data_IF_872617184763
#
_entry.id   IF_872617184763
#
_cell.length_a   1.000
_cell.length_b   1.000
_cell.length_c   1.000
_cell.angle_alpha   90.00
_cell.angle_beta   90.00
_cell.angle_gamma   90.00
#
_symmetry.space_group_name_H-M   'P 1'
#
loop_
_entity.id
_entity.type
_entity.pdbx_description
1 polymer ?
#
# COMPACT_ATOMS: atom_id res chain seq x y z
N UNK A 1 8.83 37.54 55.50
CA UNK A 1 8.76 38.43 54.40
C UNK A 1 9.99 37.99 53.14
N UNK A 2 9.19 37.25 51.95
CA UNK A 2 8.63 37.98 50.72
C UNK A 2 10.34 37.92 49.75
N UNK A 3 10.25 36.93 48.83
CA UNK A 3 10.14 37.05 47.72
C UNK A 3 11.46 37.23 46.68
N UNK A 4 11.75 36.56 45.88
CA UNK A 4 11.01 36.47 44.30
C UNK A 4 12.34 35.31 43.63
N UNK A 5 11.81 34.52 43.15
CA UNK A 5 12.43 33.46 42.21
C UNK A 5 11.94 33.60 40.75
N UNK A 6 12.74 34.04 40.01
CA UNK A 6 12.72 34.32 38.34
C UNK A 6 13.61 33.89 37.60
N UNK A 7 13.61 32.30 36.60
CA UNK A 7 12.80 32.14 36.27
C UNK A 7 13.42 31.40 34.92
N UNK A 8 13.88 30.14 34.50
CA UNK A 8 14.27 29.66 33.50
C UNK A 8 13.36 29.05 33.12
N UNK A 9 12.59 28.83 31.81
CA UNK A 9 11.55 28.24 31.14
C UNK A 9 12.17 26.72 30.62
N UNK A 10 12.35 25.72 31.37
CA UNK A 10 12.77 24.15 31.52
C UNK A 10 11.44 23.88 30.15
N UNK A 11 11.63 23.92 28.80
CA UNK A 11 10.44 23.26 28.09
C UNK A 11 11.15 21.40 28.39
N UNK A 12 10.16 21.33 29.02
CA UNK A 12 10.01 19.16 29.38
C UNK A 12 9.06 19.28 28.09
N UNK A 13 9.51 17.95 27.06
CA UNK A 13 8.72 17.67 26.43
C UNK A 13 7.76 16.75 26.93
N UNK A 14 6.56 17.35 26.92
CA UNK A 14 5.06 16.51 28.03
C UNK A 14 5.01 14.98 26.77
N UNK A 15 5.41 14.33 27.35
CA UNK A 15 5.11 13.24 26.70
C UNK A 15 3.46 12.90 26.97
N UNK A 16 2.56 13.40 25.62
CA UNK A 16 1.65 12.99 25.62
C UNK A 16 1.09 11.26 26.12
N UNK A 17 0.75 11.62 26.87
CA UNK A 17 0.23 10.16 27.99
C UNK A 17 -1.38 10.60 26.92
N UNK A 18 -1.98 8.84 26.52
CA UNK A 18 -2.82 8.80 25.73
C UNK A 18 -4.08 8.22 26.92
N UNK A 19 -4.92 9.13 27.33
CA UNK A 19 -5.71 8.92 28.20
C UNK A 19 -7.02 8.56 27.46
N UNK A 20 -7.31 7.32 27.70
CA UNK A 20 -8.03 6.79 27.73
C UNK A 20 -9.35 7.31 28.10
N UNK A 21 -10.70 7.33 27.59
CA UNK A 21 -11.57 5.99 27.20
C UNK A 21 -11.57 6.12 25.24
N UNK A 22 -11.64 4.73 24.79
CA UNK A 22 -12.02 4.48 23.54
C UNK A 22 -13.04 5.30 23.14
N UNK A 23 -13.02 6.83 22.58
CA UNK A 23 -13.69 7.76 22.51
C UNK A 23 -13.40 7.95 20.89
N UNK A 24 -14.53 8.79 19.81
CA UNK A 24 -14.20 8.76 18.47
C UNK A 24 -12.80 9.47 18.41
N UNK A 25 -12.43 10.26 18.95
CA UNK A 25 -11.88 10.88 18.57
C UNK A 25 -10.17 10.10 18.83
N UNK A 26 -10.52 9.80 19.58
CA UNK A 26 -9.21 8.80 19.86
C UNK A 26 -9.04 8.11 19.52
N UNK A 27 -10.06 7.26 18.99
CA UNK A 27 -10.22 6.22 17.99
C UNK A 27 -9.52 6.79 16.31
N UNK A 28 -9.91 8.21 15.88
CA UNK A 28 -9.75 8.75 14.32
C UNK A 28 -7.96 9.28 14.84
N UNK A 29 -7.29 9.45 15.98
CA UNK A 29 -5.80 9.97 16.46
C UNK A 29 -5.15 8.47 16.51
N UNK A 30 -5.68 7.19 16.57
CA UNK A 30 -5.08 5.82 16.33
C UNK A 30 -4.97 5.47 14.90
N UNK A 31 -5.91 5.88 14.35
CA UNK A 31 -6.59 5.67 12.83
C UNK A 31 -5.41 5.78 12.17
N UNK A 32 -4.70 7.57 12.44
CA UNK A 32 -2.97 8.03 11.09
C UNK A 32 -2.33 7.46 11.67
N UNK A 33 -2.40 6.93 12.87
CA UNK A 33 -1.13 6.31 13.17
C UNK A 33 -0.81 4.92 12.61
N UNK A 34 -1.99 3.92 12.92
CA UNK A 34 -2.29 2.74 12.02
C UNK A 34 -2.32 3.04 10.81
N UNK A 35 -2.78 3.62 10.36
CA UNK A 35 -2.30 3.66 8.64
C UNK A 35 -0.74 4.66 7.98
N UNK A 36 -0.15 4.45 9.53
CA UNK A 36 0.97 4.99 8.97
C UNK A 36 2.22 3.74 9.24
N UNK A 37 2.03 3.20 10.47
CA UNK A 37 2.37 1.82 10.36
C UNK A 37 1.96 0.53 9.93
N UNK A 38 0.68 1.34 9.00
CA UNK A 38 0.18 -0.19 8.12
C UNK A 38 0.53 -0.93 7.42
N UNK A 39 0.27 -2.26 7.03
CA UNK A 39 0.53 -3.06 6.42
C UNK A 39 -0.81 -2.50 5.25
N UNK A 40 -0.01 -2.11 4.15
CA UNK A 40 -1.07 -1.89 3.05
C UNK A 40 -1.23 -2.76 2.33
N UNK A 41 -3.01 -2.77 1.50
CA UNK A 41 -3.06 -3.80 0.61
C UNK A 41 -2.91 -3.18 -0.81
N UNK A 42 -2.37 -4.32 -1.69
CA UNK A 42 -2.38 -4.13 -3.14
C UNK A 42 -2.89 -5.47 -3.56
N UNK A 43 -3.61 -5.36 -4.82
CA UNK A 43 -4.45 -6.27 -5.69
C UNK A 43 -3.33 -6.27 -6.52
N UNK A 44 -3.04 -7.69 -7.17
CA UNK A 44 -2.94 -8.38 -8.11
C UNK A 44 -3.94 -8.79 -8.90
N UNK A 45 -4.18 -8.02 -10.06
CA UNK A 45 -4.97 -9.01 -11.04
C UNK A 45 -4.57 -9.09 -12.64
N UNK A 46 -5.37 -9.79 -13.08
CA UNK A 46 -5.34 -10.08 -14.85
C UNK A 46 -5.68 -11.20 -15.54
N UNK A 47 -5.42 -11.41 -15.69
CA UNK A 47 -5.41 -13.03 -16.78
C UNK A 47 -4.51 -13.64 -17.55
N UNK A 48 -3.91 -14.32 -17.19
CA UNK A 48 -3.27 -15.70 -17.53
C UNK A 48 -3.02 -16.08 -19.17
N UNK A 49 -2.16 -16.23 -19.91
CA UNK A 49 -2.41 -16.90 -20.94
C UNK A 49 -2.93 -18.19 -21.23
N UNK A 50 -3.50 -18.71 -22.07
CA UNK A 50 -4.30 -19.73 -22.67
C UNK A 50 -3.31 -20.75 -22.61
N UNK A 51 -3.40 -22.08 -22.38
CA UNK A 51 -2.40 -22.98 -22.71
C UNK A 51 -1.90 -23.81 -21.73
N UNK A 52 -1.35 -25.52 -21.80
CA UNK A 52 -1.12 -26.34 -21.23
C UNK A 52 0.02 -25.67 -19.84
N UNK A 53 -0.28 -25.74 -18.62
CA UNK A 53 1.07 -25.00 -17.90
C UNK A 53 2.06 -26.08 -18.04
N UNK A 54 4.06 -25.27 -18.55
CA UNK A 54 4.32 -25.82 -18.93
C UNK A 54 5.63 -25.36 -17.51
N UNK A 55 5.45 -24.77 -16.46
CA UNK A 55 6.06 -24.63 -15.14
C UNK A 55 5.62 -23.42 -14.88
N UNK A 56 6.17 -23.01 -13.22
CA UNK A 56 5.87 -21.81 -12.76
C UNK A 56 6.69 -20.67 -13.07
N UNK A 57 6.26 -19.69 -12.48
CA UNK A 57 7.11 -18.32 -13.19
C UNK A 57 6.50 -17.33 -12.11
N UNK A 58 7.90 -17.27 -11.29
CA UNK A 58 7.83 -15.67 -10.47
C UNK A 58 8.12 -14.20 -10.90
N UNK A 59 6.94 -13.97 -10.55
CA UNK A 59 6.48 -12.03 -10.98
C UNK A 59 7.20 -11.26 -9.75
N UNK A 60 7.63 -10.09 -10.44
CA UNK A 60 8.15 -9.40 -8.85
C UNK A 60 6.89 -8.03 -9.18
N UNK A 61 6.81 -7.39 -7.85
CA UNK A 61 6.18 -6.11 -8.12
C UNK A 61 7.43 -5.02 -7.56
N UNK A 62 7.06 -4.02 -8.32
CA UNK A 62 8.09 -2.72 -8.33
C UNK A 62 7.45 -1.51 -7.81
N UNK A 63 7.82 -1.06 -7.11
CA UNK A 63 7.48 0.77 -6.74
C UNK A 63 8.39 1.19 -7.44
N UNK A 64 7.42 1.86 -8.77
CA UNK A 64 8.92 2.92 -9.59
C UNK A 64 9.02 3.79 -9.23
N UNK A 65 8.60 4.20 -7.81
CA UNK A 65 9.27 5.56 -7.52
C UNK A 65 10.65 5.54 -6.73
N UNK A 66 10.74 4.23 -5.57
CA UNK A 66 11.96 3.67 -4.81
C UNK A 66 12.82 2.67 -6.11
N UNK A 67 12.26 2.07 -7.01
CA UNK A 67 13.08 1.27 -7.55
C UNK A 67 13.14 0.27 -6.59
N UNK A 68 12.58 -0.39 -5.53
CA UNK A 68 12.41 -1.49 -4.61
C UNK A 68 11.86 -2.68 -5.20
N UNK A 69 11.97 -4.00 -5.26
CA UNK A 69 10.98 -4.98 -5.20
C UNK A 69 9.75 -4.91 -4.06
N UNK A 70 8.98 -4.61 -4.30
CA UNK A 70 7.75 -4.72 -2.44
C UNK A 70 6.99 -6.07 -2.34
N UNK A 71 7.10 -6.79 -3.33
CA UNK A 71 6.70 -8.01 -3.19
C UNK A 71 7.07 -8.91 -4.62
N UNK A 72 6.28 -10.53 -4.06
CA UNK A 72 6.69 -11.39 -5.48
C UNK A 72 5.78 -12.40 -5.27
N UNK A 73 5.31 -12.90 -6.66
CA UNK A 73 4.02 -14.00 -6.63
C UNK A 73 4.49 -14.89 -7.92
N UNK A 74 4.25 -16.28 -7.36
CA UNK A 74 4.61 -17.38 -8.54
C UNK A 74 3.50 -17.73 -9.10
N UNK A 75 3.24 -18.00 -10.52
CA UNK A 75 1.36 -18.24 -11.18
C UNK A 75 2.20 -19.03 -12.46
N UNK A 76 1.78 -20.26 -12.66
CA UNK A 76 1.60 -20.96 -14.09
C UNK A 76 2.06 -20.16 -14.98
N UNK A 77 2.60 -20.42 -16.06
CA UNK A 77 2.99 -19.67 -17.31
C UNK A 77 1.72 -19.75 -18.46
N UNK A 78 1.11 -20.65 -18.43
CA UNK A 78 -0.45 -20.61 -18.79
C UNK A 78 -1.03 -21.64 -17.94
N UNK A 79 -2.71 -21.54 -18.54
CA UNK A 79 -3.43 -22.23 -17.51
C UNK A 79 -4.94 -22.38 -18.76
N UNK A 80 -5.86 -23.52 -18.70
CA UNK A 80 -6.91 -23.85 -19.82
C UNK A 80 -7.95 -23.71 -18.89
N UNK A 81 -7.78 -23.97 -17.41
CA UNK A 81 -8.55 -24.07 -16.05
C UNK A 81 -8.78 -22.83 -15.22
N UNK A 82 -7.86 -22.41 -14.67
CA UNK A 82 -8.14 -21.13 -14.57
C UNK A 82 -7.00 -19.80 -14.70
N UNK A 83 -7.92 -18.97 -15.42
CA UNK A 83 -7.00 -18.08 -15.96
C UNK A 83 -7.27 -16.64 -15.73
N UNK A 84 -8.09 -16.27 -15.06
CA UNK A 84 -8.26 -14.86 -14.35
C UNK A 84 -7.36 -15.21 -12.98
N UNK A 85 -6.61 -14.42 -12.04
CA UNK A 85 -5.94 -14.48 -11.42
C UNK A 85 -6.07 -12.68 -10.61
N UNK A 86 -6.47 -12.87 -9.31
CA UNK A 86 -6.98 -12.21 -7.93
C UNK A 86 -6.25 -12.05 -6.77
N UNK A 87 -5.31 -11.67 -6.46
CA UNK A 87 -4.56 -12.26 -5.39
C UNK A 87 -4.46 -10.69 -4.58
N UNK A 88 -4.40 -10.45 -3.53
CA UNK A 88 -4.17 -9.37 -2.22
C UNK A 88 -2.71 -9.33 -1.14
N UNK A 89 -2.07 -8.70 -1.90
CA UNK A 89 -0.46 -8.60 -1.08
C UNK A 89 -0.53 -7.55 0.14
N UNK A 90 -0.10 -8.04 1.36
CA UNK A 90 0.64 -6.82 2.71
C UNK A 90 2.01 -6.82 1.86
N UNK A 91 1.91 -5.40 1.73
CA UNK A 91 3.18 -4.25 1.74
C UNK A 91 3.47 -3.28 2.73
N UNK A 92 4.69 -3.15 2.72
CA UNK A 92 5.00 -2.43 3.79
C UNK A 92 4.62 -1.02 3.49
N UNK A 93 5.12 -0.43 2.57
CA UNK A 93 4.69 0.79 1.84
C UNK A 93 3.90 1.16 0.92
N UNK A 94 2.83 1.18 0.72
CA UNK A 94 1.89 1.83 -0.24
C UNK A 94 2.41 3.23 -1.28
N UNK A 95 2.46 2.88 -2.55
CA UNK A 95 2.99 3.33 -3.49
C UNK A 95 1.62 3.65 -4.52
N UNK A 96 1.25 4.80 -5.41
CA UNK A 96 0.54 5.20 -6.48
C UNK A 96 1.24 4.26 -7.89
N UNK A 97 2.09 3.78 -7.82
CA UNK A 97 3.14 3.75 -9.02
C UNK A 97 3.86 2.60 -8.81
N UNK A 98 3.03 1.18 -8.76
CA UNK A 98 3.85 -0.01 -9.33
C UNK A 98 3.58 -0.94 -10.75
N UNK A 99 4.65 -1.44 -10.79
CA UNK A 99 5.06 -2.52 -11.84
C UNK A 99 4.67 -3.83 -11.38
N UNK A 100 4.42 -4.37 -12.05
CA UNK A 100 4.73 -6.10 -12.45
C UNK A 100 5.00 -7.03 -13.54
N UNK A 101 5.90 -8.12 -13.38
CA UNK A 101 6.94 -8.43 -14.19
C UNK A 101 7.90 -9.45 -13.95
N UNK A 102 8.89 -9.67 -14.83
CA UNK A 102 10.19 -10.73 -14.37
C UNK A 102 11.23 -10.05 -15.12
N UNK A 103 12.33 -10.78 -14.55
CA UNK A 103 13.87 -10.43 -14.54
C UNK A 103 14.44 -10.83 -15.92
N UNK A 104 14.48 -10.35 -17.25
CA UNK A 104 15.03 -11.67 -17.89
C UNK A 104 16.83 -11.95 -17.42
N UNK A 105 17.36 -12.57 -18.51
CA UNK A 105 18.75 -12.97 -18.00
C UNK A 105 20.07 -11.78 -18.30
N UNK A 106 19.37 -10.72 -18.91
CA UNK A 106 20.69 -9.98 -18.71
C UNK A 106 20.20 -9.08 -17.76
N UNK A 107 19.46 -8.81 -16.58
CA UNK A 107 18.83 -8.48 -15.23
C UNK A 107 18.17 -7.01 -15.81
N UNK A 108 17.31 -7.18 -17.31
CA UNK A 108 16.31 -6.13 -17.37
C UNK A 108 14.88 -6.80 -16.78
N UNK A 109 14.20 -5.78 -16.46
CA UNK A 109 12.89 -6.03 -15.81
C UNK A 109 11.95 -5.87 -17.23
N UNK A 110 10.66 -7.21 -17.53
CA UNK A 110 10.54 -7.11 -18.31
C UNK A 110 8.71 -7.09 -17.62
N UNK A 111 7.75 -5.81 -18.16
CA UNK A 111 6.91 -5.94 -17.50
C UNK A 111 5.72 -7.18 -18.06
N UNK A 112 4.40 -7.39 -17.25
CA UNK A 112 3.58 -8.42 -17.61
C UNK A 112 2.35 -7.99 -17.88
N UNK A 113 2.39 -7.69 -18.98
CA UNK A 113 1.16 -6.93 -19.69
C UNK A 113 -0.29 -7.41 -19.21
N UNK A 114 -0.39 -8.56 -19.22
CA UNK A 114 -1.62 -9.32 -19.08
C UNK A 114 -2.02 -9.37 -17.31
N UNK A 115 -1.18 -8.68 -16.38
CA UNK A 115 -0.87 -8.48 -15.17
C UNK A 115 -1.02 -6.89 -14.80
N UNK A 116 -2.29 -6.89 -13.34
CA UNK A 116 -1.93 -5.08 -12.86
C UNK A 116 -1.87 -5.47 -11.89
N UNK A 117 -1.46 -4.03 -11.25
CA UNK A 117 -1.22 -4.14 -9.28
C UNK A 117 -2.50 -2.99 -9.47
N UNK A 118 -2.88 -2.82 -8.58
CA UNK A 118 -3.91 -1.84 -8.27
C UNK A 118 -3.94 -1.77 -7.14
N UNK A 119 -3.87 -0.45 -5.84
CA UNK A 119 -3.83 -0.06 -4.70
C UNK A 119 -4.80 0.99 -4.23
N UNK A 120 -5.31 1.14 -2.94
CA UNK A 120 -6.16 2.01 -2.65
C UNK A 120 -6.31 3.15 -2.83
N UNK A 121 -5.04 3.43 -3.32
CA UNK A 121 -4.71 5.18 -3.46
C UNK A 121 -5.21 5.14 -5.66
N UNK A 122 -5.23 4.00 -5.68
CA UNK A 122 -6.07 4.03 -7.60
C UNK A 122 -7.43 4.38 -7.50
N UNK A 123 -8.10 4.79 -6.18
CA UNK A 123 -9.34 5.40 -6.31
C UNK A 123 -9.52 6.41 -7.18
N UNK A 124 -10.13 6.21 -8.38
CA UNK A 124 -10.54 7.80 -8.92
C UNK A 124 -11.43 8.58 -8.49
N UNK A 125 -11.06 9.82 -8.47
CA UNK A 125 -11.85 10.97 -7.66
C UNK A 125 -13.39 10.76 -7.07
N UNK A 126 -13.56 10.33 -5.97
CA UNK A 126 -14.88 10.17 -5.89
C UNK A 126 -15.99 11.47 -6.49
N UNK A 127 -16.59 11.18 -7.37
CA UNK A 127 -17.88 12.05 -7.97
C UNK A 127 -19.00 12.58 -7.12
N UNK A 128 -18.78 13.57 -6.12
CA UNK A 128 -19.49 13.76 -5.02
C UNK A 128 -19.59 15.17 -5.80
N UNK A 129 -20.34 15.86 -6.48
CA UNK A 129 -20.98 17.20 -6.39
C UNK A 129 -22.67 16.99 -6.16
N UNK A 130 -22.32 17.30 -4.87
CA UNK A 130 -23.97 17.86 -3.97
C UNK A 130 -24.44 18.68 -4.80
N UNK A 131 -26.00 18.71 -4.80
CA UNK A 131 -26.92 19.38 -5.69
C UNK A 131 -27.05 20.87 -5.63
N UNK A 132 -27.51 21.75 -6.76
CA UNK A 132 -28.09 22.71 -6.14
C UNK A 132 -29.27 23.34 -7.28
N UNK A 133 -30.37 22.97 -6.67
CA UNK A 133 -31.50 24.01 -7.55
C UNK A 133 -31.13 24.53 -8.53
N UNK A 134 -31.93 24.71 -9.58
CA UNK A 134 -32.78 25.99 -10.20
C UNK A 134 -33.66 25.48 -10.72
#
# INVERSE_FOLDING_TARGET
MSNDCAGKPKVSPKREHARPPITATGIDSYAGVLSAIGLHEILVTGNLPRGQTTGNITYFIIDRSSKAIVSQVTLPDASNQFNRVEIRLKVARLSGAYDIGTFQSNGEFKPAEFLAVRSDLDTPPSGGTSGRAA
#
